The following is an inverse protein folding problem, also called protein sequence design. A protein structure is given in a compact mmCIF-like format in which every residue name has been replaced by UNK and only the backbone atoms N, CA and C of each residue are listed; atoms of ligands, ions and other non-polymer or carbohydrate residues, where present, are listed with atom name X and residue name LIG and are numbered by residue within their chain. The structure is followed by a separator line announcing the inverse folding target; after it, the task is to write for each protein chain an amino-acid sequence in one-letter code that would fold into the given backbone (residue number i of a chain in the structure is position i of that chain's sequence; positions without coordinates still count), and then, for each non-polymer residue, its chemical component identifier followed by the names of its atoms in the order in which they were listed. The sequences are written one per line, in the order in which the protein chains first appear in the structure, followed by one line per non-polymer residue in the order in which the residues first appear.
data_IF_565796629161
#
_entry.id   IF_565796629161
#
_cell.length_a   1.000
_cell.length_b   1.000
_cell.length_c   1.000
_cell.angle_alpha   90.00
_cell.angle_beta   90.00
_cell.angle_gamma   90.00
#
_symmetry.space_group_name_H-M   'P 1'
#
loop_
_entity.id
_entity.type
_entity.pdbx_description
1 polymer ?
#
# COMPACT_ATOMS: atom_id res chain seq x y z
N UNK A 1 -1.79 14.53 4.27
CA UNK A 1 -2.65 14.68 2.90
C UNK A 1 -3.42 12.71 2.73
N UNK A 2 -2.84 12.12 3.19
CA UNK A 2 -2.89 10.60 2.47
C UNK A 2 -4.64 10.16 3.14
N UNK A 3 -4.85 10.73 4.36
CA UNK A 3 -6.35 10.06 5.35
C UNK A 3 -7.17 10.72 4.61
N UNK A 4 -7.38 12.33 4.43
CA UNK A 4 -8.13 13.25 4.19
C UNK A 4 -9.43 12.53 2.79
N UNK A 5 -8.32 12.32 1.54
CA UNK A 5 -9.36 12.20 0.47
C UNK A 5 -9.61 10.83 0.21
N UNK A 6 -9.58 9.65 0.92
CA UNK A 6 -10.59 8.43 1.04
C UNK A 6 -11.58 8.72 1.87
N UNK A 7 -11.47 9.47 2.92
CA UNK A 7 -12.30 10.38 3.57
C UNK A 7 -13.59 10.91 2.71
N UNK A 8 -13.15 12.00 2.14
CA UNK A 8 -13.87 12.57 1.76
C UNK A 8 -14.67 11.71 0.59
N UNK A 9 -13.62 10.95 -0.79
CA UNK A 9 -14.20 10.34 -1.54
C UNK A 9 -15.36 8.68 -0.75
N UNK A 10 -14.92 8.38 0.06
CA UNK A 10 -15.72 7.22 0.47
C UNK A 10 -17.38 8.40 1.06
N UNK A 11 -17.29 9.38 1.42
CA UNK A 11 -18.79 9.61 2.23
C UNK A 11 -19.42 10.16 0.97
N UNK A 12 -18.43 10.48 -0.12
CA UNK A 12 -19.28 11.13 -1.41
C UNK A 12 -20.03 9.72 -2.11
N UNK A 13 -19.06 8.44 -2.17
CA UNK A 13 -19.44 7.67 -2.39
C UNK A 13 -21.13 6.87 -1.94
N UNK A 14 -20.47 6.88 -0.44
CA UNK A 14 -21.94 6.29 0.65
C UNK A 14 -23.29 6.80 0.94
N UNK A 15 -22.51 8.17 0.76
CA UNK A 15 -24.23 8.86 1.18
C UNK A 15 -24.39 9.67 -0.25
N UNK A 16 -23.97 9.70 -1.34
CA UNK A 16 -24.69 10.51 -2.55
C UNK A 16 -24.53 9.47 -3.88
N UNK A 17 -23.12 8.86 -4.41
CA UNK A 17 -23.38 8.22 -5.69
C UNK A 17 -24.54 7.25 -5.31
N UNK A 18 -24.53 6.18 -4.60
CA UNK A 18 -24.94 4.85 -3.79
C UNK A 18 -26.93 5.21 -3.67
N UNK A 19 -26.85 6.46 -3.63
CA UNK A 19 -28.33 7.24 -2.92
C UNK A 19 -29.22 6.82 -4.49
N UNK A 20 -28.74 6.74 -5.70
CA UNK A 20 -28.94 6.29 -7.32
C UNK A 20 -30.35 5.95 -6.96
N UNK A 21 -31.54 6.06 -7.81
CA UNK A 21 -32.31 5.02 -8.44
C UNK A 21 -32.16 4.01 -8.70
N UNK A 22 -31.08 3.67 -9.36
CA UNK A 22 -30.04 2.32 -9.91
C UNK A 22 -28.69 2.85 -10.32
N UNK A 23 -28.10 1.49 -10.68
CA UNK A 23 -26.95 1.56 -10.57
C UNK A 23 -25.45 2.08 -11.73
N UNK A 24 -26.86 2.49 -13.06
CA UNK A 24 -26.43 3.28 -13.90
C UNK A 24 -26.04 4.50 -13.73
N UNK A 25 -26.93 4.99 -13.41
CA UNK A 25 -27.19 6.35 -12.37
C UNK A 25 -25.89 6.91 -11.27
N UNK A 26 -25.65 5.76 -10.58
CA UNK A 26 -24.39 6.01 -9.44
C UNK A 26 -23.38 5.98 -10.18
N UNK A 27 -22.51 5.06 -11.25
CA UNK A 27 -21.87 5.21 -12.18
C UNK A 27 -21.83 6.58 -12.68
N UNK A 28 -22.92 6.76 -13.42
CA UNK A 28 -22.34 7.98 -13.88
C UNK A 28 -22.48 9.36 -12.81
N UNK A 29 -22.98 8.93 -11.87
CA UNK A 29 -22.23 10.41 -10.60
C UNK A 29 -20.77 10.14 -10.74
N UNK A 30 -20.51 8.93 -10.49
CA UNK A 30 -19.10 8.67 -10.36
C UNK A 30 -18.10 8.75 -10.89
N UNK A 31 -18.50 8.45 -11.93
CA UNK A 31 -17.59 9.32 -13.47
C UNK A 31 -18.00 10.53 -13.60
N UNK A 32 -18.66 11.15 -13.44
CA UNK A 32 -18.80 12.70 -13.77
C UNK A 32 -17.88 13.21 -12.40
N UNK A 33 -17.42 12.58 -11.43
CA UNK A 33 -16.81 13.12 -10.25
C UNK A 33 -15.03 13.07 -10.26
N UNK A 34 -15.28 11.65 -11.07
CA UNK A 34 -13.68 11.17 -11.50
C UNK A 34 -13.25 12.20 -12.64
N UNK A 35 -14.04 12.38 -13.33
CA UNK A 35 -13.80 13.55 -14.46
C UNK A 35 -13.50 14.83 -13.99
N UNK A 36 -14.34 15.39 -13.21
CA UNK A 36 -13.94 16.39 -12.74
C UNK A 36 -12.54 16.62 -11.53
N UNK A 37 -12.28 15.61 -11.07
CA UNK A 37 -11.18 15.71 -10.26
C UNK A 37 -10.20 15.97 -11.33
N UNK A 38 -10.27 14.59 -12.41
CA UNK A 38 -9.36 14.82 -13.43
C UNK A 38 -8.96 16.45 -14.12
N UNK A 39 -10.24 16.86 -14.46
CA UNK A 39 -9.97 18.68 -14.85
C UNK A 39 -9.32 19.05 -14.28
N UNK A 40 -9.87 18.99 -12.64
CA UNK A 40 -8.96 20.14 -11.87
C UNK A 40 -7.46 19.63 -11.56
N UNK A 41 -7.09 18.37 -11.53
CA UNK A 41 -6.02 17.97 -11.20
C UNK A 41 -4.64 18.78 -12.43
N UNK A 42 -5.27 18.46 -13.69
CA UNK A 42 -4.93 18.76 -14.81
C UNK A 42 -4.80 20.65 -14.95
N UNK A 43 -5.80 21.20 -14.33
CA UNK A 43 -6.05 22.97 -14.14
C UNK A 43 -5.07 23.35 -13.13
N UNK A 44 -4.66 22.30 -11.89
CA UNK A 44 -3.65 22.85 -10.79
C UNK A 44 -2.34 22.71 -11.34
N UNK A 45 -1.95 21.34 -12.11
CA UNK A 45 -0.82 21.19 -12.90
C UNK A 45 -0.47 22.36 -13.73
N UNK A 46 -1.35 22.74 -14.38
CA UNK A 46 -0.98 23.56 -15.63
C UNK A 46 -0.59 25.40 -14.67
N UNK A 47 -1.18 25.47 -13.62
CA UNK A 47 -1.75 26.94 -12.83
C UNK A 47 -0.20 26.44 -12.03
N UNK A 48 0.46 25.55 -11.73
CA UNK A 48 1.36 25.53 -10.97
C UNK A 48 3.08 25.61 -11.67
N UNK A 49 2.79 24.97 -13.20
CA UNK A 49 3.93 25.39 -14.39
C UNK A 49 4.03 26.77 -14.60
N UNK A 50 2.89 27.42 -14.99
CA UNK A 50 3.05 28.74 -14.99
C UNK A 50 3.22 29.51 -14.24
N UNK A 51 3.13 29.57 -13.13
CA UNK A 51 3.86 30.47 -11.97
C UNK A 51 5.25 29.62 -11.46
N UNK A 52 5.52 28.51 -11.84
CA UNK A 52 7.02 28.71 -11.94
C UNK A 52 8.33 29.17 -13.18
N UNK A 53 7.64 29.25 -14.11
CA UNK A 53 8.14 29.69 -15.69
C UNK A 53 7.95 31.65 -15.47
N UNK A 54 6.88 32.15 -14.46
CA UNK A 54 6.84 33.13 -13.92
C UNK A 54 8.23 34.06 -13.16
N UNK A 55 8.44 33.10 -11.69
CA UNK A 55 9.50 32.79 -11.14
C UNK A 55 10.79 32.79 -11.56
N UNK A 56 11.12 31.85 -12.25
CA UNK A 56 11.97 32.04 -13.18
C UNK A 56 12.49 33.28 -14.08
N UNK A 57 11.43 33.66 -14.97
CA UNK A 57 11.86 35.11 -15.42
C UNK A 57 11.74 36.27 -14.94
N UNK A 58 11.28 36.35 -13.12
CA UNK A 58 12.03 37.24 -12.29
C UNK A 58 12.91 37.03 -11.86
N UNK A 59 13.56 35.93 -11.96
CA UNK A 59 14.93 35.62 -11.39
C UNK A 59 15.70 36.16 -12.11
N UNK A 60 15.78 35.80 -13.75
CA UNK A 60 16.96 36.04 -14.56
C UNK A 60 16.95 37.58 -14.81
N UNK A 61 16.50 38.57 -14.16
CA UNK A 61 16.55 39.95 -14.39
C UNK A 61 17.55 40.15 -12.96
N UNK A 62 17.96 39.17 -12.45
CA UNK A 62 19.25 39.95 -11.26
C UNK A 62 20.70 38.93 -11.95
N UNK A 63 21.37 39.53 -12.30
CA UNK A 63 22.87 38.97 -12.70
C UNK A 63 23.39 38.65 -11.38
N UNK A 64 24.30 37.45 -11.51
CA UNK A 64 25.39 36.81 -11.03
C UNK A 64 25.19 36.59 -9.45
N UNK A 65 24.60 35.24 -8.91
CA UNK A 65 25.20 34.42 -8.08
C UNK A 65 24.38 33.25 -8.59
N UNK A 66 25.38 32.08 -8.52
CA UNK A 66 25.75 30.79 -9.21
C UNK A 66 25.23 29.82 -8.07
N UNK A 67 24.10 29.57 -8.14
CA UNK A 67 22.96 28.66 -7.61
C UNK A 67 23.11 27.21 -8.44
N UNK A 68 23.68 26.41 -7.80
CA UNK A 68 24.13 25.10 -8.08
C UNK A 68 22.36 25.01 -8.54
N UNK A 69 22.16 24.09 -9.69
CA UNK A 69 21.10 24.31 -10.12
C UNK A 69 21.07 22.67 -9.78
N UNK A 70 19.53 22.69 -8.76
CA UNK A 70 19.52 21.08 -8.03
C UNK A 70 19.49 20.23 -9.30
N UNK A 71 19.82 19.86 -9.82
CA UNK A 71 19.52 19.41 -11.59
C UNK A 71 18.06 17.94 -11.33
N UNK A 72 16.83 18.01 -11.46
CA UNK A 72 16.13 16.43 -11.26
C UNK A 72 16.53 15.36 -11.83
N UNK A 73 16.77 14.66 -10.97
CA UNK A 73 17.73 13.22 -11.22
C UNK A 73 16.73 12.64 -12.20
N UNK A 74 16.39 12.56 -13.74
CA UNK A 74 14.98 12.03 -14.32
C UNK A 74 15.28 10.48 -13.71
N UNK A 75 14.58 9.72 -12.44
CA UNK A 75 14.46 8.72 -12.63
C UNK A 75 14.51 7.60 -13.65
N UNK A 76 15.42 6.66 -13.45
CA UNK A 76 16.47 6.06 -14.32
C UNK A 76 15.14 5.07 -15.05
N UNK A 77 14.52 4.75 -16.09
CA UNK A 77 13.45 4.32 -17.01
C UNK A 77 14.43 2.67 -17.12
N UNK A 78 14.23 2.31 -15.90
CA UNK A 78 14.94 0.56 -15.99
C UNK A 78 13.55 -0.43 -16.68
N UNK A 79 14.29 -1.74 -17.39
CA UNK A 79 13.47 -2.17 -17.83
C UNK A 79 13.15 -3.67 -16.46
N UNK A 80 11.66 -4.01 -16.60
CA UNK A 80 11.89 -5.31 -15.17
C UNK A 80 13.08 -5.94 -15.41
N UNK A 81 13.57 -6.63 -16.21
CA UNK A 81 14.36 -7.86 -15.98
C UNK A 81 16.06 -6.68 -15.74
N UNK A 82 16.14 -5.29 -16.06
CA UNK A 82 17.00 -4.49 -15.44
C UNK A 82 16.77 -4.79 -14.05
N UNK A 83 15.56 -4.04 -13.41
CA UNK A 83 15.29 -3.97 -12.30
C UNK A 83 15.14 -5.18 -11.61
N UNK A 84 15.27 -6.52 -11.60
CA UNK A 84 15.38 -7.83 -11.23
C UNK A 84 16.94 -8.06 -10.89
N UNK A 85 17.78 -7.84 -11.88
CA UNK A 85 18.72 -8.12 -11.97
C UNK A 85 19.84 -7.11 -10.88
N UNK A 86 19.12 -6.12 -10.83
CA UNK A 86 19.68 -4.92 -9.62
C UNK A 86 19.11 -5.49 -8.53
N UNK A 87 18.12 -5.71 -8.28
CA UNK A 87 17.63 -6.22 -7.16
C UNK A 87 18.42 -7.23 -6.54
N UNK A 88 18.65 -8.47 -7.38
CA UNK A 88 19.70 -9.52 -7.20
C UNK A 88 20.88 -9.76 -6.81
N UNK A 89 21.31 -8.44 -7.22
CA UNK A 89 23.21 -8.38 -6.92
C UNK A 89 23.22 -7.60 -5.26
N UNK A 90 22.26 -7.03 -4.76
CA UNK A 90 22.27 -6.88 -3.36
C UNK A 90 21.37 -7.47 -2.32
N UNK A 91 22.30 -8.16 -1.52
CA UNK A 91 21.13 -8.27 -0.64
C UNK A 91 20.22 -8.08 0.04
N UNK A 92 20.99 -6.54 0.37
CA UNK A 92 20.03 -5.16 1.03
C UNK A 92 18.84 -5.20 0.55
N UNK A 93 18.88 -4.66 -1.06
CA UNK A 93 17.83 -4.48 -1.52
C UNK A 93 17.02 -5.35 -1.89
N UNK A 94 17.48 -6.99 -1.86
CA UNK A 94 16.70 -8.10 -2.14
C UNK A 94 15.58 -8.23 -1.29
N UNK A 95 16.38 -7.93 0.34
CA UNK A 95 15.06 -8.12 1.62
C UNK A 95 14.47 -6.78 1.60
N UNK A 96 14.37 -5.49 1.03
CA UNK A 96 13.59 -4.55 1.18
C UNK A 96 12.32 -4.89 -0.01
N UNK A 97 12.98 -5.69 -0.98
CA UNK A 97 11.67 -6.11 -2.49
C UNK A 97 11.10 -7.21 -1.81
N UNK A 98 11.34 -7.57 -0.87
CA UNK A 98 10.77 -9.08 0.13
C UNK A 98 9.78 -8.73 0.64
N UNK A 99 9.86 -7.54 1.76
CA UNK A 99 9.18 -6.96 2.24
C UNK A 99 7.95 -6.39 1.23
N UNK A 100 8.29 -5.44 0.46
CA UNK A 100 7.42 -4.93 -0.70
C UNK A 100 6.11 -5.93 -1.42
N UNK A 101 7.03 -6.72 -1.82
CA UNK A 101 6.75 -8.06 -2.55
C UNK A 101 5.41 -8.73 -1.55
N UNK A 102 5.97 -9.12 -0.14
CA UNK A 102 5.25 -9.75 1.27
C UNK A 102 4.14 -8.68 0.76
N UNK A 103 4.50 -7.91 1.94
CA UNK A 103 3.12 -7.09 1.95
C UNK A 103 1.95 -6.92 0.49
N UNK A 104 2.18 -6.90 -0.70
CA UNK A 104 1.59 -6.90 -1.86
C UNK A 104 1.03 -8.17 -2.20
N UNK A 105 1.17 -9.16 -1.94
CA UNK A 105 0.86 -10.45 -2.20
C UNK A 105 -0.35 -10.64 -0.69
N UNK A 106 0.32 -10.42 0.08
CA UNK A 106 -0.59 -10.92 1.70
C UNK A 106 -1.91 -10.23 1.60
N UNK A 107 -1.96 -9.01 1.38
CA UNK A 107 -2.60 -7.69 1.30
C UNK A 107 -3.98 -8.36 0.05
N UNK A 108 -3.05 -8.80 -1.01
CA UNK A 108 -4.12 -9.34 -1.95
C UNK A 108 -4.97 -10.97 -1.91
N UNK A 109 -4.20 -10.93 -1.37
CA UNK A 109 -5.31 -12.57 -0.61
C UNK A 109 -6.21 -12.48 0.03
N UNK A 110 -5.91 -11.35 0.86
CA UNK A 110 -7.06 -11.70 2.01
C UNK A 110 -8.48 -10.57 1.48
N UNK A 111 -7.69 -9.63 0.95
CA UNK A 111 -8.84 -8.12 0.20
C UNK A 111 -9.77 -9.00 -0.70
N UNK A 112 -9.00 -9.88 -1.73
CA UNK A 112 -10.14 -10.51 -2.51
C UNK A 112 -10.92 -11.46 -2.22
N UNK A 113 -11.05 -11.94 -1.07
CA UNK A 113 -11.66 -12.83 -0.19
C UNK A 113 -12.71 -12.31 0.62
N UNK A 114 -12.08 -11.09 1.21
CA UNK A 114 -13.13 -10.42 1.98
C UNK A 114 -14.25 -9.62 0.97
N UNK A 115 -13.71 -8.78 -0.20
CA UNK A 115 -14.68 -8.26 -0.86
C UNK A 115 -15.51 -9.53 -1.55
N UNK A 116 -14.99 -10.84 -1.39
CA UNK A 116 -15.99 -12.19 -2.33
C UNK A 116 -17.29 -11.76 -0.92
N UNK A 117 -16.92 -12.14 0.44
CA UNK A 117 -17.56 -12.13 1.31
C UNK A 117 -18.90 -11.09 1.28
N UNK A 118 -18.19 -9.71 1.11
CA UNK A 118 -18.44 -8.73 1.45
C UNK A 118 -19.97 -8.23 0.23
N UNK A 119 -19.27 -9.21 -0.94
CA UNK A 119 -20.27 -9.58 -2.27
C UNK A 119 -21.52 -10.57 -2.03
N UNK A 120 -21.00 -11.41 -0.96
CA UNK A 120 -22.14 -12.55 -0.88
C UNK A 120 -22.66 -12.06 0.09
N UNK A 121 -22.95 -11.06 0.97
CA UNK A 121 -23.60 -10.02 1.85
C UNK A 121 -24.09 -9.09 1.29
N UNK A 122 -23.82 -8.66 0.41
CA UNK A 122 -24.32 -7.49 -0.10
C UNK A 122 -24.76 -7.44 -1.27
N UNK A 123 -25.78 -8.25 -2.34
CA UNK A 123 -25.60 -8.79 -3.67
C UNK A 123 -26.12 -7.12 -4.59
N UNK A 124 -26.72 -6.59 -3.58
CA UNK A 124 -27.41 -5.36 -4.61
C UNK A 124 -25.84 -4.23 -4.95
N UNK A 125 -25.27 -3.76 -6.32
CA UNK A 125 -24.28 -3.58 -6.19
C UNK A 125 -24.43 -1.38 -5.57
N UNK A 126 -25.59 -1.50 -5.27
CA UNK A 126 -25.45 -0.31 -4.61
C UNK A 126 -25.26 -0.28 -2.97
N UNK A 127 -25.76 -1.37 -2.09
CA UNK A 127 -25.73 -1.48 -1.13
C UNK A 127 -23.69 -1.77 -0.96
N UNK A 128 -23.71 -2.73 -1.78
CA UNK A 128 -22.11 -3.05 -1.84
C UNK A 128 -21.46 -1.82 -1.94
N UNK A 129 -21.43 -0.64 -3.19
CA UNK A 129 -20.98 0.52 -3.21
C UNK A 129 -21.17 1.37 -1.54
N UNK A 130 -22.24 1.40 -1.19
CA UNK A 130 -22.43 1.57 0.16
C UNK A 130 -21.32 1.50 0.97
N UNK A 131 -21.22 0.11 1.46
CA UNK A 131 -20.64 -0.27 2.41
C UNK A 131 -18.86 -0.12 2.16
N UNK A 132 -18.51 -0.48 0.47
CA UNK A 132 -17.26 -0.18 0.24
C UNK A 132 -16.72 1.58 0.95
N UNK A 133 -17.79 2.82 0.37
CA UNK A 133 -17.62 4.23 0.58
C UNK A 133 -17.49 4.38 1.86
N UNK A 134 -18.02 3.36 2.87
CA UNK A 134 -18.26 3.83 4.37
C UNK A 134 -16.79 3.37 4.90
N UNK A 135 -16.41 1.71 4.26
CA UNK A 135 -15.04 1.40 4.67
C UNK A 135 -14.26 1.94 4.09
N UNK A 136 -13.89 2.96 3.09
CA UNK A 136 -12.71 3.81 2.30
C UNK A 136 -12.67 4.99 3.57
N UNK A 137 -13.90 5.66 4.06
CA UNK A 137 -14.07 6.60 4.89
C UNK A 137 -13.02 6.57 5.95
N UNK A 138 -13.69 4.84 6.78
CA UNK A 138 -13.14 4.52 7.96
C UNK A 138 -11.59 4.25 7.93
N UNK A 139 -11.03 3.86 6.81
CA UNK A 139 -9.39 3.40 6.25
C UNK A 139 -8.74 5.07 6.54
N UNK A 140 -9.97 5.79 5.83
CA UNK A 140 -9.05 7.29 5.63
C UNK A 140 -8.73 7.66 7.43
N UNK A 141 -10.04 7.82 8.04
CA UNK A 141 -9.87 7.86 9.26
C UNK A 141 -8.99 7.74 10.17
N UNK A 142 -8.72 6.13 10.58
CA UNK A 142 -7.93 6.06 11.20
C UNK A 142 -6.77 5.85 10.42
N UNK A 143 -6.33 6.22 9.50
CA UNK A 143 -5.11 6.59 8.53
C UNK A 143 -4.67 7.49 9.22
N UNK A 144 -5.27 8.63 9.32
CA UNK A 144 -4.98 9.84 10.08
C UNK A 144 -5.00 9.94 11.39
N UNK A 145 -5.33 8.76 12.18
CA UNK A 145 -5.17 8.85 13.86
C UNK A 145 -4.20 8.33 13.98
N UNK A 146 -3.79 6.88 13.39
CA UNK A 146 -2.29 6.16 13.81
C UNK A 146 -1.36 7.12 13.14
N UNK A 147 -1.49 7.35 12.16
CA UNK A 147 -0.42 8.22 11.86
C UNK A 147 0.56 8.88 12.66
N UNK A 148 -0.11 9.71 13.42
CA UNK A 148 0.09 10.52 14.35
C UNK A 148 0.91 9.32 16.10
N UNK A 149 0.32 8.08 15.87
CA UNK A 149 1.02 6.95 17.00
C UNK A 149 2.23 6.83 16.07
N UNK A 150 2.34 6.55 14.79
CA UNK A 150 3.20 5.59 14.37
C UNK A 150 4.46 6.11 14.12
N UNK A 151 4.93 7.73 14.27
CA UNK A 151 6.13 8.16 14.46
C UNK A 151 6.57 7.67 15.95
N UNK A 152 5.73 8.02 17.01
CA UNK A 152 5.97 7.92 18.20
C UNK A 152 6.20 6.37 18.23
N UNK A 153 5.82 5.46 17.69
CA UNK A 153 6.65 3.62 17.73
C UNK A 153 7.70 3.65 17.33
N UNK A 154 7.87 3.82 16.20
CA UNK A 154 9.50 4.06 15.66
C UNK A 154 10.01 4.74 16.37
N UNK A 155 9.61 5.83 16.82
CA UNK A 155 11.32 6.94 17.37
C UNK A 155 11.51 5.78 18.85
N UNK A 156 10.31 5.26 19.76
CA UNK A 156 10.57 5.07 21.01
C UNK A 156 10.83 3.56 20.80
N UNK A 157 10.48 2.60 19.71
CA UNK A 157 10.46 0.95 19.56
C UNK A 157 11.46 0.49 18.79
N UNK A 158 12.21 1.47 18.10
CA UNK A 158 12.95 1.55 16.97
C UNK A 158 12.62 0.86 15.42
N UNK A 159 13.14 0.94 14.84
CA UNK A 159 12.63 0.63 13.81
C UNK A 159 12.45 -0.80 13.22
N UNK A 160 12.93 -1.80 13.76
CA UNK A 160 12.86 -3.40 13.72
C UNK A 160 11.58 -3.31 14.36
N UNK A 161 10.58 -3.01 15.30
CA UNK A 161 9.46 -2.82 15.82
C UNK A 161 8.42 -2.15 14.85
N UNK A 162 8.82 -1.29 14.44
CA UNK A 162 7.95 -0.22 13.14
C UNK A 162 7.75 -1.21 11.98
N UNK A 163 8.90 -1.74 11.51
CA UNK A 163 8.77 -3.07 10.32
C UNK A 163 7.84 -4.35 10.70
N UNK A 164 8.16 -4.91 11.45
CA UNK A 164 7.31 -6.05 12.43
C UNK A 164 5.43 -5.77 12.51
N UNK A 165 5.02 -5.00 13.02
CA UNK A 165 3.99 -4.53 13.54
C UNK A 165 3.08 -4.94 11.99
N UNK A 166 3.30 -4.53 11.34
CA UNK A 166 2.20 -4.82 9.46
C UNK A 166 1.79 -6.04 10.29
N UNK A 167 3.37 -7.01 9.66
CA UNK A 167 3.04 -8.07 9.50
C UNK A 167 2.48 -8.96 10.57
N UNK A 168 2.46 -8.58 11.60
CA UNK A 168 2.06 -8.67 12.76
C UNK A 168 0.55 -8.93 13.18
N UNK A 169 0.15 -7.53 12.74
CA UNK A 169 -1.11 -7.46 12.59
C UNK A 169 -1.74 -8.26 11.92
N UNK A 170 -1.26 -8.25 10.65
CA UNK A 170 -1.85 -8.96 9.26
C UNK A 170 -1.57 -10.89 9.80
N UNK A 171 -0.72 -11.12 10.78
CA UNK A 171 -0.70 -12.40 10.87
C UNK A 171 -1.64 -12.72 11.79
N UNK A 172 -2.24 -12.19 13.27
CA UNK A 172 -2.82 -12.37 14.16
C UNK A 172 -4.55 -12.14 13.69
N UNK A 173 -5.07 -11.29 12.72
CA UNK A 173 -5.87 -10.84 12.24
C UNK A 173 -6.16 -12.20 11.15
N UNK A 174 -5.79 -12.33 10.68
CA UNK A 174 -5.54 -13.25 9.46
C UNK A 174 -6.56 -14.65 10.25
N UNK A 175 -6.23 -14.89 11.36
CA UNK A 175 -6.18 -16.62 11.83
C UNK A 175 -7.73 -16.38 12.11
N UNK A 176 -8.55 -15.54 12.87
CA UNK A 176 -10.14 -15.70 13.10
C UNK A 176 -10.30 -15.31 11.63
N UNK A 177 -10.26 -14.57 10.54
CA UNK A 177 -10.67 -14.43 9.32
C UNK A 177 -10.55 -15.72 9.12
N UNK A 178 -9.59 -16.32 8.62
CA UNK A 178 -9.57 -18.05 8.04
C UNK A 178 -10.50 -19.17 8.83
N UNK A 179 -10.44 -18.79 10.12
CA UNK A 179 -11.32 -19.79 10.70
C UNK A 179 -12.73 -19.69 10.70
N UNK A 180 -12.84 -18.49 10.35
CA UNK A 180 -14.32 -18.25 10.35
C UNK A 180 -14.96 -18.80 8.70
N UNK A 181 -14.40 -18.65 7.65
CA UNK A 181 -14.73 -19.72 6.25
C UNK A 181 -14.49 -20.45 6.89
N UNK A 182 -13.34 -21.28 7.29
CA UNK A 182 -13.85 -22.98 7.31
C UNK A 182 -14.68 -23.62 8.42
N UNK A 183 -15.44 -22.80 9.49
CA UNK A 183 -16.32 -23.37 9.88
C UNK A 183 -17.35 -22.88 9.00
N UNK A 184 -17.23 -22.63 7.54
CA UNK A 184 -18.62 -22.80 6.97
C UNK A 184 -19.45 -21.47 6.91
N UNK A 185 -20.23 -20.79 5.90
CA UNK A 185 -20.26 -19.75 5.90
C UNK A 185 -22.36 -20.00 5.59
N UNK A 186 -22.51 -21.22 5.50
CA UNK A 186 -24.20 -21.44 5.34
C UNK A 186 -24.91 -20.66 6.07
N UNK A 187 -24.81 -19.85 7.67
CA UNK A 187 -25.48 -19.47 8.34
C UNK A 187 -25.42 -17.59 7.79
N UNK A 188 -26.44 -17.06 7.72
CA UNK A 188 -26.38 -15.47 7.06
C UNK A 188 -25.83 -14.87 8.70
N UNK A 189 -25.43 -15.46 10.07
CA UNK A 189 -25.20 -14.82 11.24
C UNK A 189 -23.46 -14.92 11.18
N UNK A 190 -23.34 -16.42 10.52
CA UNK A 190 -21.71 -16.61 10.13
C UNK A 190 -20.70 -15.69 9.04
N UNK A 191 -21.59 -15.46 8.31
CA UNK A 191 -21.78 -15.16 7.06
C UNK A 191 -20.99 -13.23 7.61
N UNK A 192 -22.13 -12.57 8.25
CA UNK A 192 -21.74 -11.28 9.15
C UNK A 192 -20.63 -10.93 10.44
N UNK A 193 -20.60 -12.29 10.69
CA UNK A 193 -18.86 -12.14 11.53
C UNK A 193 -17.81 -12.10 10.52
N UNK A 194 -17.96 -13.47 9.67
CA UNK A 194 -16.61 -13.30 8.80
C UNK A 194 -16.56 -11.98 7.83
N UNK A 195 -17.43 -11.11 7.48
CA UNK A 195 -17.33 -10.14 7.13
C UNK A 195 -17.18 -8.88 8.48
N UNK A 196 -17.32 -8.96 9.06
CA UNK A 196 -16.96 -8.07 9.91
C UNK A 196 -15.51 -8.39 10.43
N UNK A 197 -14.88 -9.37 10.65
CA UNK A 197 -13.58 -9.47 10.98
C UNK A 197 -12.96 -9.62 9.96
N UNK A 198 -13.00 -10.02 8.59
CA UNK A 198 -12.52 -9.27 7.64
C UNK A 198 -12.13 -7.56 7.02
N UNK A 199 -13.28 -7.14 7.69
CA UNK A 199 -13.24 -5.51 7.53
C UNK A 199 -12.32 -4.90 8.58
N UNK A 200 -12.20 -5.72 9.73
CA UNK A 200 -11.23 -5.07 10.88
C UNK A 200 -9.87 -5.32 10.03
N UNK A 201 -9.68 -6.61 9.64
CA UNK A 201 -8.53 -7.05 9.48
C UNK A 201 -8.04 -6.26 8.41
N UNK A 202 -8.52 -6.06 7.17
CA UNK A 202 -8.93 -5.44 5.99
C UNK A 202 -8.34 -3.57 6.30
N UNK A 203 -9.10 -3.02 7.32
CA UNK A 203 -8.89 -1.76 8.17
C UNK A 203 -7.63 -1.85 8.82
N UNK A 204 -7.20 -2.78 9.51
CA UNK A 204 -5.88 -2.64 9.86
C UNK A 204 -4.65 -2.91 9.00
N UNK A 205 -4.89 -3.52 8.71
CA UNK A 205 -3.61 -3.96 6.91
C UNK A 205 -3.96 -2.72 6.47
N UNK A 206 -4.66 -2.15 6.38
CA UNK A 206 -4.28 -0.66 5.51
C UNK A 206 -4.30 0.43 6.12
N UNK A 207 -4.46 0.74 7.12
CA UNK A 207 -3.90 1.70 8.25
C UNK A 207 -2.42 1.69 8.69
N UNK A 208 -1.89 0.43 9.05
CA UNK A 208 -0.78 -0.32 9.52
C UNK A 208 -0.08 0.25 8.32
N UNK A 209 0.33 -0.40 7.44
CA UNK A 209 0.68 0.71 6.07
C UNK A 209 1.23 1.52 5.91
N UNK A 210 -0.05 3.04 5.86
CA UNK A 210 0.47 4.00 5.90
C UNK A 210 0.65 4.50 6.77
N UNK A 211 0.60 3.83 8.17
CA UNK A 211 1.06 4.64 9.49
C UNK A 211 2.92 4.12 9.52
N UNK A 212 2.89 2.77 9.51
CA UNK A 212 4.15 2.24 9.89
C UNK A 212 5.31 1.93 8.77
N UNK A 213 4.60 0.64 7.65
CA UNK A 213 4.86 0.17 6.97
C UNK A 213 5.67 0.98 6.22
N UNK A 214 5.21 1.69 5.75
CA UNK A 214 5.01 2.88 4.42
C UNK A 214 6.58 3.90 4.64
N UNK A 215 6.87 4.13 6.32
CA UNK A 215 7.44 5.18 6.89
C UNK A 215 8.64 3.90 7.00
N UNK A 216 8.70 2.84 7.40
CA UNK A 216 9.97 2.49 7.90
C UNK A 216 10.22 1.19 6.10
N UNK A 217 9.78 1.38 5.10
CA UNK A 217 9.92 0.82 4.37
C UNK A 217 11.28 2.32 3.88
N UNK A 218 10.58 3.62 3.62
CA UNK A 218 11.74 4.87 3.14
C UNK A 218 12.53 4.51 4.13
N UNK A 219 12.38 4.54 5.48
CA UNK A 219 13.87 4.60 5.92
C UNK A 219 15.00 3.75 5.85
N UNK A 220 14.59 2.42 5.25
CA UNK A 220 15.70 1.34 4.72
C UNK A 220 16.48 1.66 4.00
N UNK A 221 16.28 2.92 2.63
CA UNK A 221 16.73 3.04 1.90
C UNK A 221 17.83 4.32 2.49
N UNK A 222 17.52 4.98 3.26
CA UNK A 222 18.71 5.92 4.13
C UNK A 222 20.14 5.03 4.40
N UNK A 223 20.50 4.32 5.01
CA UNK A 223 22.13 3.86 4.58
C UNK A 223 22.31 3.39 3.46
N UNK A 224 21.84 3.62 2.61
CA UNK A 224 22.79 3.05 1.07
C UNK A 224 22.35 4.34 0.51
N UNK A 225 23.82 4.15 -0.56
CA UNK A 225 24.62 5.15 -1.37
C UNK A 225 23.50 5.80 -2.61
N UNK A 226 23.39 7.07 -2.75
CA UNK A 226 22.97 7.45 -3.85
C UNK A 226 22.22 6.90 -4.81
N UNK A 227 23.23 6.18 -5.69
CA UNK A 227 22.87 5.40 -7.15
C UNK A 227 21.94 4.24 -6.99
N UNK A 228 22.38 3.12 -5.42
CA UNK A 228 21.73 2.40 -4.62
C UNK A 228 20.40 2.57 -4.35
N UNK A 229 20.48 3.98 -3.73
CA UNK A 229 19.00 4.66 -3.11
C UNK A 229 18.02 4.72 -4.36
N UNK A 230 18.53 5.38 -5.58
CA UNK A 230 17.62 6.01 -7.08
C UNK A 230 16.90 4.73 -7.41
N UNK A 231 18.00 4.19 -8.01
CA UNK A 231 18.01 2.46 -8.90
C UNK A 231 17.17 1.12 -7.99
N UNK A 232 17.73 1.55 -6.50
CA UNK A 232 16.57 0.33 -5.71
C UNK A 232 15.62 0.62 -5.44
N UNK A 233 15.41 1.79 -5.13
CA UNK A 233 14.01 2.35 -4.93
C UNK A 233 12.70 2.63 -6.34
N UNK A 234 13.70 2.61 -7.47
CA UNK A 234 12.99 2.50 -8.73
C UNK A 234 13.00 1.10 -9.37
N UNK A 235 13.77 0.15 -8.82
CA UNK A 235 13.76 -1.01 -9.33
C UNK A 235 12.23 -1.78 -8.58
N UNK A 236 12.15 -1.20 -6.96
CA UNK A 236 11.32 -2.12 -5.59
C UNK A 236 10.02 -1.35 -6.52
N UNK A 237 9.87 -0.37 -6.75
CA UNK A 237 8.69 0.60 -7.32
C UNK A 237 8.03 -0.52 -8.31
N UNK A 238 8.88 -0.72 -9.24
CA UNK A 238 8.37 -1.59 -10.75
C UNK A 238 7.91 -2.65 -10.17
N UNK A 239 8.98 -3.68 -9.34
CA UNK A 239 9.03 -5.05 -9.15
C UNK A 239 7.20 -4.71 -8.29
N UNK A 240 7.00 -4.20 -6.98
CA UNK A 240 6.34 -4.20 -5.92
C UNK A 240 5.22 -3.65 -6.72
N UNK A 241 4.72 -2.66 -7.19
CA UNK A 241 3.62 -2.47 -8.25
C UNK A 241 2.86 -2.95 -8.72
N UNK A 242 3.95 -4.31 -9.92
CA UNK A 242 3.52 -5.30 -10.91
C UNK A 242 3.57 -6.68 -10.34
N UNK A 243 4.40 -7.21 -9.38
CA UNK A 243 4.66 -8.22 -9.25
C UNK A 243 3.35 -8.92 -7.83
N UNK A 244 3.53 -7.69 -7.03
CA UNK A 244 2.98 -7.78 -5.37
C UNK A 244 1.17 -7.99 -6.09
N UNK A 245 1.02 -6.64 -7.06
CA UNK A 245 -0.23 -6.56 -7.23
C UNK A 245 -1.16 -7.78 -7.97
N UNK A 246 -0.48 -7.72 -9.74
CA UNK A 246 -0.92 -8.58 -10.35
C UNK A 246 -0.57 -9.87 -10.39
N UNK A 247 0.67 -10.00 -9.99
CA UNK A 247 1.05 -12.06 -9.20
C UNK A 247 0.65 -12.44 -8.62
N UNK A 248 -0.34 -12.01 -7.36
CA UNK A 248 -1.17 -11.70 -6.38
C UNK A 248 -2.51 -12.55 -7.03
N UNK A 249 -3.37 -11.54 -8.16
CA UNK A 249 -4.24 -11.64 -9.17
C UNK A 249 -4.37 -13.07 -9.78
N UNK A 250 -3.42 -13.16 -10.65
CA UNK A 250 -2.55 -14.54 -11.49
C UNK A 250 -2.59 -15.65 -10.67
N UNK A 251 -2.35 -15.71 -9.28
CA UNK A 251 -2.19 -16.94 -8.43
C UNK A 251 -3.85 -16.83 -7.87
N UNK A 252 -4.49 -16.35 -7.68
CA UNK A 252 -5.89 -16.72 -7.47
C UNK A 252 -6.55 -16.68 -7.99
N UNK A 253 -6.55 -16.31 -9.69
CA UNK A 253 -7.13 -16.97 -10.83
C UNK A 253 -7.23 -18.49 -10.86
N UNK A 254 -6.05 -18.71 -10.87
CA UNK A 254 -5.10 -19.97 -10.94
C UNK A 254 -5.88 -20.91 -10.17
N UNK A 255 -6.26 -20.44 -8.36
CA UNK A 255 -6.73 -21.07 -7.52
C UNK A 255 -7.97 -21.19 -8.00
N UNK A 256 -8.86 -20.06 -8.37
CA UNK A 256 -10.37 -20.37 -8.73
C UNK A 256 -10.66 -20.92 -10.11
N UNK A 257 -9.96 -20.81 -10.70
CA UNK A 257 -9.70 -22.50 -11.75
C UNK A 257 -9.19 -23.46 -11.08
N UNK A 258 -8.77 -23.56 -10.49
CA UNK A 258 -8.32 -25.42 -9.97
C UNK A 258 -9.69 -25.84 -8.80
N UNK A 259 -10.25 -24.15 -8.16
CA UNK A 259 -11.51 -25.07 -6.56
C UNK A 259 -12.60 -24.28 -7.32
N UNK A 260 -12.56 -24.03 -8.58
CA UNK A 260 -14.37 -23.63 -9.06
C UNK A 260 -14.48 -21.77 -8.07
N UNK A 261 -14.06 -21.87 -7.16
CA UNK A 261 -14.36 -20.61 -6.39
C UNK A 261 -13.52 -20.10 -5.34
N UNK A 262 -13.16 -19.05 -5.09
CA UNK A 262 -12.62 -18.47 -4.09
C UNK A 262 -12.63 -18.96 -2.50
N UNK A 263 -13.66 -19.05 -2.09
CA UNK A 263 -14.30 -20.01 -0.98
C UNK A 263 -13.32 -20.90 -0.91
N UNK A 264 -13.76 -21.90 -1.78
CA UNK A 264 -13.40 -23.10 -1.64
C UNK A 264 -11.83 -23.24 -1.96
N UNK A 265 -11.22 -22.36 -2.41
CA UNK A 265 -9.98 -22.33 -2.29
C UNK A 265 -9.08 -21.48 -1.22
N UNK A 266 -10.07 -20.82 -0.51
CA UNK A 266 -9.50 -20.81 0.70
C UNK A 266 -8.11 -21.36 1.82
N UNK A 267 -8.49 -22.74 1.58
CA UNK A 267 -6.95 -23.27 2.40
C UNK A 267 -6.02 -23.15 1.91
N UNK A 268 -5.80 -23.10 0.50
CA UNK A 268 -4.86 -22.73 -0.21
C UNK A 268 -4.46 -21.60 -0.29
N UNK A 269 -5.18 -20.53 -0.16
CA UNK A 269 -4.83 -19.24 0.20
C UNK A 269 -4.61 -19.05 1.19
N UNK A 270 -4.60 -19.44 2.51
CA UNK A 270 -4.20 -19.33 3.92
C UNK A 270 -2.56 -20.28 4.06
N UNK A 271 -2.24 -21.20 3.12
CA UNK A 271 -0.93 -21.98 3.17
C UNK A 271 -0.06 -20.79 2.64
N UNK A 272 -0.30 -20.11 1.29
CA UNK A 272 0.38 -19.14 0.67
C UNK A 272 0.18 -17.94 1.42
N UNK A 273 -0.78 -17.71 1.97
CA UNK A 273 -0.61 -16.31 2.72
C UNK A 273 0.33 -16.36 3.84
N UNK A 274 0.30 -17.62 4.60
CA UNK A 274 1.22 -17.72 5.99
C UNK A 274 2.21 -17.87 5.48
N UNK A 275 2.94 -18.35 4.40
CA UNK A 275 3.92 -19.13 3.69
C UNK A 275 5.07 -17.52 3.24
N UNK A 276 3.86 -16.78 2.75
CA UNK A 276 4.69 -15.31 2.00
C UNK A 276 4.98 -14.16 3.19
N UNK A 277 3.90 -14.09 4.42
CA UNK A 277 4.30 -13.70 5.43
C UNK A 277 5.47 -14.12 6.26
N UNK A 278 5.51 -15.52 6.26
CA UNK A 278 6.85 -16.03 6.90
C UNK A 278 7.95 -15.53 6.64
N UNK A 279 8.35 -15.64 5.04
CA UNK A 279 9.45 -15.04 4.12
C UNK A 279 9.35 -13.59 4.74
N UNK A 280 8.28 -12.71 4.53
CA UNK A 280 7.90 -11.37 5.06
C UNK A 280 9.04 -11.07 6.22
N UNK A 281 8.37 -11.80 7.62
CA UNK A 281 9.28 -11.51 8.91
C UNK A 281 10.68 -12.17 9.00
N UNK A 282 10.65 -12.91 8.21
CA UNK A 282 12.26 -13.31 7.90
C UNK A 282 13.45 -12.37 7.83
N UNK A 283 12.57 -11.74 6.34
CA UNK A 283 13.53 -10.98 5.92
C UNK A 283 13.15 -9.52 6.15
N UNK A 284 12.24 -9.37 7.17
CA UNK A 284 12.22 -7.56 7.95
C UNK A 284 13.24 -7.85 9.26
N UNK A 285 13.19 -9.21 9.88
CA UNK A 285 14.26 -9.27 11.10
C UNK A 285 15.72 -9.64 10.69
N UNK A 286 15.90 -9.86 9.52
CA UNK A 286 17.31 -10.03 8.72
C UNK A 286 17.71 -8.54 8.44
N UNK A 287 17.00 -8.09 7.72
CA UNK A 287 16.91 -6.50 7.26
C UNK A 287 17.39 -5.58 8.72
N UNK A 288 16.60 -5.86 9.72
CA UNK A 288 16.83 -5.08 10.92
C UNK A 288 18.48 -5.05 11.47
N UNK A 289 18.88 -6.40 11.02
CA UNK A 289 20.48 -6.43 11.79
C UNK A 289 21.48 -5.76 10.82
N UNK A 290 21.18 -5.61 9.47
CA UNK A 290 21.66 -4.87 8.18
C UNK A 290 21.59 -3.52 8.17
N UNK A 291 20.62 -2.91 8.93
CA UNK A 291 20.01 -1.53 8.72
C UNK A 291 20.87 -1.13 10.06
N UNK A 292 20.79 -1.59 10.90
CA UNK A 292 21.60 -1.18 12.06
C UNK A 292 23.29 -0.70 11.91
N UNK A 293 23.74 -1.89 11.56
CA UNK A 293 25.41 -2.23 11.15
C UNK A 293 25.67 -1.02 10.44
N UNK A 294 24.91 -0.96 8.89
CA UNK A 294 25.01 -0.05 8.24
C UNK A 294 24.96 1.29 8.95
N UNK A 295 23.42 1.89 9.36
CA UNK A 295 23.65 3.07 9.87
C UNK A 295 24.62 3.56 11.20
N UNK A 296 25.44 2.47 11.99
CA UNK A 296 26.52 2.82 12.86
C UNK A 296 27.43 3.50 11.82
N UNK A 297 28.17 2.53 11.03
CA UNK A 297 28.98 3.14 9.70
C UNK A 297 29.03 4.48 9.63
N UNK A 298 27.78 4.57 8.99
CA UNK A 298 27.82 5.83 8.41
C UNK A 298 27.82 6.84 9.24
N UNK A 299 27.17 6.74 10.34
CA UNK A 299 27.81 7.87 12.07
C UNK A 299 29.03 7.67 12.03
N UNK A 300 29.66 6.76 12.25
CA UNK A 300 31.29 6.53 12.38
C UNK A 300 32.03 7.51 11.20
N UNK A 301 31.49 7.12 10.05
CA UNK A 301 32.59 8.18 8.79
C UNK A 301 32.00 9.61 9.29
N UNK A 302 30.41 9.96 9.19
CA UNK A 302 30.12 11.21 9.59
C UNK A 302 30.77 11.97 10.97
N UNK A 303 31.60 11.44 11.84
CA UNK A 303 32.30 11.90 13.34
C UNK A 303 34.16 11.79 12.38
N UNK A 304 34.41 11.04 11.16
CA UNK A 304 35.47 11.05 11.21
C UNK A 304 36.07 12.72 9.90
N UNK A 305 34.94 12.97 9.26
CA UNK A 305 34.95 14.08 8.74
C UNK A 305 35.00 15.63 9.66
#
# INVERSE_FOLDING_TARGET
MSGLAPILAGQYVARYASKASNFGNSLHRLTMAVTFAGVMICTFYHLSCSLLEKEEDTKNYVPNTSVSAVTKQKKPKMSMVQSFKFLASSQYLRLIGTLVLGYGLTINFTEIMWKSLVKKMYPDPLDYQRFMGNFSSAVGLATCIVIFFGVHVIRLLGWRVGAMVTPGIMAILAIPFFVCIFLGLDSPSRLRIAVAIGTVQSLMSKTSKYALFDPTTQMAYIPLDDESKVKGKAAIDVLGSRLGKSGGSLIQQGLVFIFGNIISASPAVAVLFYSVLLGWLSAANTLSGLFLAKSEMQKAEKHRQ
#
